data_IF_847225604666
#
_entry.id   IF_847225604666
#
_cell.length_a   1.000
_cell.length_b   1.000
_cell.length_c   1.000
_cell.angle_alpha   90.00
_cell.angle_beta   90.00
_cell.angle_gamma   90.00
#
_symmetry.space_group_name_H-M   'P 1'
#
loop_
_entity.id
_entity.type
_entity.pdbx_description
1 polymer ?
#
# COMPACT_ATOMS: atom_id res chain seq x y z
N UNK A 1 -19.35 8.53 11.23
CA UNK A 1 -18.75 7.34 11.15
C UNK A 1 -17.15 6.75 11.58
N UNK A 2 -17.06 5.80 11.63
CA UNK A 2 -15.50 5.08 12.13
C UNK A 2 -14.42 4.94 11.02
N UNK A 3 -13.52 5.59 11.42
CA UNK A 3 -11.88 5.50 10.24
C UNK A 3 -11.50 3.96 10.63
N UNK A 4 -11.85 3.22 9.84
CA UNK A 4 -11.23 1.63 9.80
C UNK A 4 -9.66 1.39 9.97
N UNK A 5 -9.32 1.06 10.87
CA UNK A 5 -7.92 0.22 10.47
C UNK A 5 -6.91 1.85 11.11
N UNK A 6 -7.30 2.88 11.98
CA UNK A 6 -6.92 3.52 11.99
C UNK A 6 -5.18 3.52 12.79
N UNK A 7 -5.59 2.98 13.92
CA UNK A 7 -4.44 3.05 14.30
C UNK A 7 -3.11 2.03 13.43
N UNK A 8 -3.53 1.18 12.88
CA UNK A 8 -2.59 0.61 11.95
C UNK A 8 -1.92 0.78 10.97
N UNK A 9 -2.95 2.44 10.87
CA UNK A 9 -2.50 3.26 9.16
C UNK A 9 -1.25 4.11 10.06
N UNK A 10 -1.49 4.65 11.24
CA UNK A 10 -0.96 5.70 12.11
C UNK A 10 0.39 5.03 12.10
N UNK A 11 0.50 3.78 12.71
CA UNK A 11 1.56 3.30 13.29
C UNK A 11 2.47 3.18 12.36
N UNK A 12 1.86 2.48 10.82
CA UNK A 12 3.07 2.41 9.92
C UNK A 12 3.36 4.03 9.38
N UNK A 13 2.42 5.10 9.40
CA UNK A 13 2.97 6.39 9.02
C UNK A 13 4.43 6.69 9.84
N UNK A 14 4.35 6.70 11.57
CA UNK A 14 4.83 6.89 12.23
C UNK A 14 6.43 6.44 12.15
N UNK A 15 6.12 5.22 12.02
CA UNK A 15 7.18 4.09 11.44
C UNK A 15 7.87 4.35 10.47
N UNK A 16 7.38 4.89 9.33
CA UNK A 16 7.76 5.00 8.12
C UNK A 16 8.95 6.45 7.97
N UNK A 17 7.64 7.74 8.81
CA UNK A 17 8.69 8.57 8.83
C UNK A 17 10.19 8.33 9.68
N UNK A 18 10.12 8.06 10.95
CA UNK A 18 11.31 7.44 11.92
C UNK A 18 12.49 7.16 10.88
N UNK A 19 12.04 6.06 10.33
CA UNK A 19 13.21 5.35 9.01
C UNK A 19 13.77 6.53 8.21
N UNK A 20 13.41 7.73 7.93
CA UNK A 20 13.61 8.83 7.09
C UNK A 20 14.05 9.95 7.92
N UNK A 21 14.33 9.90 9.39
CA UNK A 21 14.44 10.66 10.06
C UNK A 21 13.75 12.02 9.99
N UNK A 22 12.46 12.16 10.09
CA UNK A 22 11.32 12.99 9.94
C UNK A 22 10.30 12.91 10.87
N UNK A 23 10.77 13.90 12.13
CA UNK A 23 9.57 14.11 13.29
C UNK A 23 8.34 15.01 12.72
N UNK A 24 6.87 14.30 12.91
CA UNK A 24 5.92 15.16 12.19
C UNK A 24 5.45 15.99 13.09
N UNK A 25 6.12 16.35 14.56
CA UNK A 25 5.72 17.43 15.24
C UNK A 25 4.38 16.95 15.70
N UNK A 26 3.74 16.33 16.00
CA UNK A 26 2.57 15.40 16.23
C UNK A 26 2.52 14.45 16.69
N UNK A 27 1.90 14.31 18.28
CA UNK A 27 1.21 12.70 18.32
C UNK A 27 0.35 12.18 17.28
N UNK A 28 1.00 10.71 17.63
CA UNK A 28 -0.83 9.75 17.12
C UNK A 28 -2.00 10.27 17.50
N UNK A 29 -2.35 11.00 18.79
CA UNK A 29 -3.98 12.08 19.14
C UNK A 29 -4.41 12.53 18.54
N UNK A 30 -3.06 13.53 18.33
CA UNK A 30 -3.10 14.86 17.37
C UNK A 30 -3.68 14.35 15.89
N UNK A 31 -2.77 13.87 15.78
CA UNK A 31 -2.79 13.32 13.75
C UNK A 31 -4.95 12.38 13.75
N UNK A 32 -4.89 11.90 14.98
CA UNK A 32 -6.08 11.02 14.58
C UNK A 32 -7.08 12.35 15.19
N UNK A 33 -7.31 13.65 15.76
CA UNK A 33 -7.83 14.47 15.73
C UNK A 33 -8.06 15.27 14.57
N UNK A 34 -6.81 15.61 13.75
CA UNK A 34 -6.82 16.43 12.51
C UNK A 34 -7.73 15.58 11.53
N UNK A 35 -7.57 14.14 11.69
CA UNK A 35 -8.58 13.55 10.59
C UNK A 35 -9.67 13.13 10.75
N UNK A 36 -10.28 13.40 12.36
CA UNK A 36 -11.85 13.06 12.43
C UNK A 36 -12.28 14.69 12.56
N UNK A 37 -11.55 16.00 12.46
CA UNK A 37 -12.13 17.27 12.58
C UNK A 37 -12.11 17.46 10.57
N UNK A 38 -11.72 16.82 9.86
CA UNK A 38 -11.44 17.06 8.47
C UNK A 38 -12.95 16.24 8.02
N UNK A 39 -13.34 15.55 8.51
CA UNK A 39 -14.61 14.77 8.19
C UNK A 39 -15.38 15.52 8.36
N UNK A 40 -15.33 16.09 9.70
CA UNK A 40 -16.66 16.98 10.31
C UNK A 40 -16.67 18.12 9.88
N UNK A 41 -15.44 18.90 9.50
CA UNK A 41 -16.13 20.21 8.61
C UNK A 41 -16.23 20.14 7.04
N UNK A 42 -15.80 18.91 6.41
CA UNK A 42 -16.31 18.74 5.45
C UNK A 42 -18.05 18.06 5.28
N UNK A 43 -18.22 17.31 6.27
CA UNK A 43 -19.74 16.75 6.71
C UNK A 43 -19.58 15.56 5.82
N UNK A 44 -18.43 15.35 5.93
CA UNK A 44 -18.13 13.77 5.19
C UNK A 44 -18.44 12.59 6.10
N UNK A 45 -20.08 11.84 6.10
CA UNK A 45 -19.28 10.96 7.06
C UNK A 45 -19.73 9.39 6.74
N UNK A 46 -20.11 9.43 5.43
CA UNK A 46 -19.84 7.75 5.05
C UNK A 46 -19.27 7.83 3.70
N UNK A 47 -18.83 6.23 3.28
CA UNK A 47 -18.32 6.66 1.84
C UNK A 47 -17.10 7.17 1.37
N UNK A 48 -16.45 7.32 2.64
CA UNK A 48 -14.77 8.52 2.38
C UNK A 48 -13.90 7.78 2.51
N UNK A 49 -13.05 7.82 1.59
CA UNK A 49 -11.61 7.48 1.34
C UNK A 49 -10.63 9.21 1.41
N UNK A 50 -9.69 8.59 2.84
CA UNK A 50 -9.23 9.83 3.53
C UNK A 50 -7.71 9.49 3.18
N UNK A 51 -6.85 10.51 2.36
CA UNK A 51 -5.78 10.16 2.04
C UNK A 51 -4.54 11.48 3.10
N UNK A 52 -4.02 10.93 4.03
CA UNK A 52 -3.17 11.47 4.73
C UNK A 52 -1.94 11.69 3.93
N UNK A 53 -1.06 12.77 3.98
CA UNK A 53 -0.21 13.55 3.82
C UNK A 53 1.04 14.13 4.57
N UNK A 54 1.87 13.68 4.59
CA UNK A 54 2.81 14.26 5.95
C UNK A 54 4.47 14.51 4.72
N UNK A 55 4.75 15.67 4.67
CA UNK A 55 6.00 16.35 3.94
C UNK A 55 6.94 17.08 5.43
N UNK A 56 8.01 17.35 4.90
CA UNK A 56 9.11 17.56 6.13
C UNK A 56 9.00 19.10 5.87
N UNK A 57 7.79 19.78 5.24
CA UNK A 57 7.39 21.16 5.53
C UNK A 57 8.58 21.91 4.00
N UNK A 58 8.63 23.61 4.54
CA UNK A 58 9.06 24.05 3.71
C UNK A 58 10.62 23.92 3.85
N UNK A 59 11.58 24.35 2.19
CA UNK A 59 12.93 24.70 2.59
C UNK A 59 13.48 25.65 2.18
N UNK A 60 13.99 26.39 2.54
CA UNK A 60 15.20 27.39 2.31
C UNK A 60 15.64 27.34 0.71
N UNK A 61 15.68 26.25 0.22
CA UNK A 61 15.80 25.98 -1.44
C UNK A 61 15.75 24.69 -1.64
N UNK A 62 15.79 24.53 -2.80
CA UNK A 62 15.19 23.26 -3.38
C UNK A 62 16.19 22.22 -3.67
N UNK A 63 17.44 21.62 -2.48
CA UNK A 63 18.18 20.67 -2.34
C UNK A 63 17.69 19.58 -1.54
N UNK A 64 18.21 18.68 -1.93
CA UNK A 64 17.80 17.32 -1.21
C UNK A 64 18.07 17.41 0.47
N UNK A 65 18.87 17.96 0.87
CA UNK A 65 19.34 17.94 2.31
C UNK A 65 18.66 18.15 3.34
N UNK A 66 17.88 17.46 4.29
CA UNK A 66 16.91 17.73 5.18
C UNK A 66 17.41 18.67 5.85
N UNK A 67 18.45 19.26 5.98
CA UNK A 67 19.07 20.05 7.09
C UNK A 67 18.51 21.56 6.27
N UNK A 68 17.98 21.62 5.51
CA UNK A 68 17.53 23.05 5.07
C UNK A 68 15.83 23.51 4.97
N UNK A 69 15.38 22.57 6.03
CA UNK A 69 13.89 22.37 6.18
C UNK A 69 13.79 23.79 7.14
N UNK A 70 13.16 24.74 7.20
CA UNK A 70 13.03 25.82 8.14
C UNK A 70 11.59 26.00 7.84
N UNK A 71 10.60 25.07 8.11
CA UNK A 71 9.14 25.26 9.19
C UNK A 71 8.84 23.47 9.41
N UNK A 72 7.80 23.64 10.51
CA UNK A 72 7.46 22.87 11.32
C UNK A 72 7.04 21.31 9.38
N UNK A 73 6.49 20.17 9.77
CA UNK A 73 5.77 19.35 9.00
C UNK A 73 4.71 19.71 8.43
N UNK A 74 4.32 19.46 7.35
CA UNK A 74 3.20 20.08 6.47
C UNK A 74 1.96 18.80 6.45
N UNK A 75 1.26 19.00 6.93
CA UNK A 75 -0.05 17.68 6.90
C UNK A 75 -1.22 18.03 6.13
N UNK A 76 -1.26 17.05 4.94
CA UNK A 76 -2.35 17.29 4.10
C UNK A 76 -3.33 15.95 4.16
N UNK A 77 -4.90 16.31 4.69
CA UNK A 77 -5.69 15.50 4.80
C UNK A 77 -6.46 15.79 3.26
N UNK A 78 -6.74 14.73 2.64
CA UNK A 78 -8.01 14.61 1.79
C UNK A 78 -8.60 13.76 1.79
N UNK A 79 -10.55 14.27 1.53
CA UNK A 79 -11.16 13.36 1.74
C UNK A 79 -12.14 13.71 0.80
N UNK A 80 -12.18 12.18 0.02
CA UNK A 80 -12.83 11.87 -1.05
C UNK A 80 -14.19 11.11 -0.84
N UNK A 81 -15.52 11.61 -1.48
CA UNK A 81 -16.00 10.38 -1.60
C UNK A 81 -15.35 9.42 -2.55
N UNK A 82 -15.58 8.15 -2.29
CA UNK A 82 -14.85 6.80 -3.14
C UNK A 82 -15.78 5.40 -2.41
N UNK A 83 -16.41 4.88 -3.43
CA UNK A 83 -16.61 3.48 -3.29
C UNK A 83 -15.89 3.07 -4.48
N UNK A 84 -15.16 1.31 -3.94
CA UNK A 84 -15.04 0.26 -5.09
C UNK A 84 -16.22 0.06 -5.94
N UNK A 85 -15.63 0.32 -7.23
CA UNK A 85 -16.80 -0.47 -7.83
C UNK A 85 -17.57 -1.92 -8.33
N UNK A 86 -19.18 -2.09 -7.58
CA UNK A 86 -19.55 -3.12 -7.83
C UNK A 86 -19.34 -4.23 -8.70
N UNK A 87 -18.69 -3.63 -10.53
CA UNK A 87 -18.55 -4.29 -11.24
C UNK A 87 -17.24 -4.99 -11.13
N UNK A 88 -15.97 -4.45 -11.02
CA UNK A 88 -14.85 -5.06 -10.88
C UNK A 88 -14.74 -6.26 -9.32
N UNK A 89 -15.82 -5.71 -8.74
CA UNK A 89 -16.01 -7.13 -7.45
C UNK A 89 -16.24 -8.53 -8.23
N UNK A 90 -17.20 -8.23 -9.28
CA UNK A 90 -17.65 -9.30 -10.21
C UNK A 90 -16.76 -9.88 -10.84
N UNK A 91 -16.22 -9.19 -11.57
CA UNK A 91 -15.71 -9.36 -13.05
C UNK A 91 -13.85 -9.77 -12.69
N UNK A 92 -13.86 -9.37 -11.65
CA UNK A 92 -11.82 -9.40 -10.94
C UNK A 92 -11.14 -7.75 -11.98
N UNK A 93 -10.26 -8.03 -11.57
CA UNK A 93 -9.37 -7.37 -12.27
C UNK A 93 -8.18 -8.40 -13.24
N UNK A 94 -8.34 -7.53 -14.65
CA UNK A 94 -6.84 -8.04 -15.27
C UNK A 94 -5.25 -7.81 -14.89
N UNK A 95 -4.86 -8.77 -14.70
CA UNK A 95 -3.59 -8.86 -13.98
C UNK A 95 -2.48 -9.36 -15.26
N UNK A 96 -1.27 -8.33 -15.38
CA UNK A 96 -0.36 -8.85 -16.53
C UNK A 96 1.06 -8.71 -15.48
N UNK A 97 1.92 -10.35 -16.13
CA UNK A 97 3.20 -9.80 -15.41
C UNK A 97 3.93 -8.44 -16.32
N UNK A 98 4.74 -7.68 -15.64
CA UNK A 98 5.55 -6.34 -15.84
C UNK A 98 7.33 -6.79 -15.81
N UNK A 99 7.99 -5.83 -16.89
CA UNK A 99 9.56 -6.02 -16.81
C UNK A 99 10.10 -5.27 -15.89
N UNK A 100 9.12 -4.19 -15.14
CA UNK A 100 9.21 -3.42 -13.69
C UNK A 100 9.78 -4.59 -12.62
N UNK A 101 10.46 -4.54 -11.73
CA UNK A 101 10.55 -5.42 -10.80
C UNK A 101 11.37 -3.83 -9.28
N UNK A 102 10.24 -4.86 -8.56
CA UNK A 102 10.66 -4.09 -7.11
C UNK A 102 12.05 -3.92 -7.14
N UNK A 103 12.61 -2.80 -6.40
CA UNK A 103 14.20 -2.76 -6.30
C UNK A 103 13.97 -2.94 -4.78
N UNK A 104 15.48 -3.51 -4.80
CA UNK A 104 16.57 -4.04 -3.30
C UNK A 104 15.84 -2.56 -2.24
N UNK A 105 16.06 -3.13 -0.79
CA UNK A 105 15.92 -2.17 -0.03
C UNK A 105 17.20 -1.44 0.14
N UNK A 106 17.77 -1.33 -0.82
CA UNK A 106 19.25 -0.37 -0.14
C UNK A 106 19.45 0.23 -1.47
N UNK A 107 18.25 0.58 -2.69
CA UNK A 107 18.21 1.32 -3.54
C UNK A 107 16.65 2.16 -2.86
N UNK A 108 15.63 1.77 -2.11
CA UNK A 108 14.71 2.77 -1.84
C UNK A 108 13.95 1.22 -0.50
N UNK A 109 13.49 1.51 0.56
CA UNK A 109 12.52 0.72 1.40
C UNK A 109 11.17 0.65 1.03
N UNK A 110 10.58 -0.06 0.41
CA UNK A 110 9.62 0.04 -0.19
C UNK A 110 8.23 -0.64 0.92
N UNK A 111 8.70 -0.78 1.65
CA UNK A 111 7.86 -0.71 3.36
C UNK A 111 7.37 0.66 3.84
N UNK A 112 8.10 1.56 3.33
CA UNK A 112 8.00 2.58 3.73
C UNK A 112 6.63 3.15 2.80
N UNK A 113 5.44 4.16 3.00
CA UNK A 113 4.87 4.27 2.50
C UNK A 113 5.12 5.89 1.29
N UNK A 114 5.82 5.82 0.81
CA UNK A 114 6.36 7.44 0.70
C UNK A 114 6.01 7.99 -0.74
N UNK A 115 5.83 9.06 -0.72
CA UNK A 115 5.77 9.70 -2.34
C UNK A 115 6.05 9.24 -3.23
N UNK A 116 7.24 8.55 -3.21
CA UNK A 116 8.06 7.77 -3.92
C UNK A 116 7.77 6.88 -5.11
N UNK A 117 7.12 7.20 -5.67
CA UNK A 117 6.28 6.13 -6.63
C UNK A 117 6.52 5.49 -8.05
N UNK A 118 7.53 6.08 -8.54
CA UNK A 118 7.99 6.22 -9.61
C UNK A 118 7.73 4.58 -10.47
N UNK A 119 8.74 3.63 -9.37
CA UNK A 119 8.80 2.12 -9.73
C UNK A 119 7.09 2.07 -10.26
N UNK A 120 6.57 2.09 -9.26
CA UNK A 120 5.13 1.35 -9.28
C UNK A 120 4.19 2.06 -10.70
N UNK A 121 4.36 3.69 -10.91
CA UNK A 121 3.86 3.98 -12.13
C UNK A 121 4.54 3.63 -12.92
N UNK A 122 5.96 3.39 -13.13
CA UNK A 122 6.14 2.37 -14.35
C UNK A 122 5.35 1.12 -14.60
N UNK A 123 5.36 0.06 -13.59
CA UNK A 123 4.78 -0.83 -13.61
C UNK A 123 3.47 -0.56 -14.28
N UNK A 124 2.56 0.43 -13.37
CA UNK A 124 1.40 1.18 -14.27
C UNK A 124 0.82 1.02 -15.69
N UNK A 125 2.13 2.11 -16.11
CA UNK A 125 2.07 2.37 -17.54
C UNK A 125 2.38 0.81 -18.22
N UNK A 126 3.50 -0.13 -18.08
CA UNK A 126 3.64 -1.23 -18.70
C UNK A 126 2.34 -2.26 -18.71
N UNK A 127 1.08 -2.12 -17.42
CA UNK A 127 0.34 -2.41 -17.33
C UNK A 127 -0.42 -2.48 -18.67
N UNK A 128 -1.00 -1.10 -18.51
CA UNK A 128 -2.10 -0.46 -18.86
C UNK A 128 -1.31 -0.56 -20.81
N UNK A 129 -0.21 -0.59 -21.03
CA UNK A 129 0.45 -0.81 -22.47
C UNK A 129 0.21 -2.17 -22.96
N UNK A 130 0.07 -3.38 -22.22
CA UNK A 130 -0.29 -4.56 -22.13
C UNK A 130 -1.92 -5.16 -22.13
N UNK A 131 -2.70 -4.03 -21.71
CA UNK A 131 -4.06 -4.30 -21.63
C UNK A 131 -4.32 -4.87 -20.40
N UNK A 132 -3.65 -4.57 -19.88
CA UNK A 132 -4.23 -5.02 -17.57
C UNK A 132 -4.54 -3.99 -17.21
N UNK A 133 -5.10 -4.21 -16.21
CA UNK A 133 -5.54 -3.10 -14.94
C UNK A 133 -4.66 -3.08 -14.26
N UNK A 134 -3.74 -4.09 -13.45
CA UNK A 134 -2.85 -3.60 -12.85
C UNK A 134 -1.20 -4.84 -12.70
N UNK A 135 -0.03 -4.17 -12.85
CA UNK A 135 1.14 -4.97 -13.04
C UNK A 135 1.76 -5.46 -12.12
N UNK A 136 1.64 -7.07 -12.19
CA UNK A 136 1.90 -7.89 -11.48
C UNK A 136 3.58 -7.97 -11.12
N UNK A 137 4.56 -7.64 -10.33
CA UNK A 137 6.29 -6.92 -9.83
C UNK A 137 6.60 -8.24 -9.37
N UNK A 138 7.83 -8.68 -9.91
CA UNK A 138 9.15 -9.95 -9.37
C UNK A 138 9.70 -8.84 -8.83
N UNK A 139 10.32 -9.38 -7.68
CA UNK A 139 11.62 -9.29 -6.57
C UNK A 139 12.70 -9.02 -7.57
N UNK A 140 14.14 -8.49 -7.59
CA UNK A 140 15.47 -8.58 -8.01
C UNK A 140 15.55 -10.34 -7.66
N UNK A 141 15.13 -10.80 -7.28
CA UNK A 141 15.61 -12.53 -7.80
C UNK A 141 14.82 -13.32 -8.44
N UNK A 142 13.47 -12.78 -9.33
CA UNK A 142 12.43 -13.50 -10.25
C UNK A 142 11.50 -13.76 -9.43
N UNK A 143 10.92 -13.75 -7.96
CA UNK A 143 9.83 -14.59 -7.51
C UNK A 143 8.66 -13.15 -7.47
N UNK A 144 7.76 -13.28 -7.30
CA UNK A 144 6.48 -12.98 -7.43
C UNK A 144 6.46 -11.74 -5.97
N UNK A 145 6.30 -10.46 -6.17
CA UNK A 145 6.63 -9.81 -4.75
C UNK A 145 5.19 -9.17 -4.71
N UNK A 146 4.81 -7.96 -5.50
CA UNK A 146 3.07 -7.47 -5.55
C UNK A 146 2.81 -7.08 -6.81
N UNK A 147 1.50 -6.53 -6.98
CA UNK A 147 1.39 -5.31 -7.78
C UNK A 147 1.63 -3.85 -7.73
N UNK A 148 1.20 -3.19 -9.06
CA UNK A 148 1.68 -1.84 -8.80
C UNK A 148 1.47 -0.91 -7.49
N UNK A 149 -0.32 -1.03 -7.39
CA UNK A 149 -0.84 -0.46 -6.08
C UNK A 149 -1.14 -1.24 -5.35
N UNK A 150 -1.37 -2.87 -5.66
CA UNK A 150 -2.24 -3.40 -4.80
C UNK A 150 -1.41 -4.80 -4.45
N UNK A 151 -1.46 -5.83 -2.91
CA UNK A 151 -0.99 -7.11 -2.98
C UNK A 151 -1.33 -7.96 -3.37
N UNK A 152 -0.68 -8.81 -3.84
CA UNK A 152 -1.44 -10.51 -4.47
C UNK A 152 -0.97 -11.50 -3.59
N UNK A 153 -2.10 -12.22 -3.71
CA UNK A 153 -2.04 -13.56 -3.35
C UNK A 153 -3.30 -14.73 -4.20
N UNK A 154 -2.46 -16.03 -3.67
CA UNK A 154 -2.76 -17.19 -4.81
C UNK A 154 -3.18 -17.82 -3.71
N UNK A 155 -4.18 -18.50 -4.19
CA UNK A 155 -4.82 -19.81 -3.48
C UNK A 155 -4.03 -21.27 -4.32
N UNK A 156 -3.44 -22.19 -3.76
CA UNK A 156 -2.83 -23.57 -4.01
C UNK A 156 -3.08 -24.55 -3.19
N UNK A 157 -3.95 -25.81 -3.71
CA UNK A 157 -3.91 -26.81 -2.74
C UNK A 157 -4.73 -26.64 -1.48
N UNK A 158 -5.45 -25.95 -1.35
CA UNK A 158 -6.05 -25.36 -0.24
C UNK A 158 -5.43 -24.60 0.53
N UNK A 159 -4.15 -24.03 0.28
CA UNK A 159 -3.08 -23.15 1.29
C UNK A 159 -2.70 -21.78 0.53
N UNK A 160 -3.59 -20.24 1.55
CA UNK A 160 -3.38 -19.00 0.78
C UNK A 160 -1.47 -18.79 0.89
N UNK A 161 -1.12 -18.68 0.39
CA UNK A 161 0.21 -17.86 -0.32
C UNK A 161 0.17 -16.70 -0.52
N UNK A 162 1.46 -15.57 -0.57
CA UNK A 162 1.59 -14.55 -0.67
C UNK A 162 3.28 -14.19 -0.59
N UNK A 163 3.78 -12.79 -0.67
CA UNK A 163 4.85 -12.90 -1.20
C UNK A 163 5.87 -12.89 0.47
N UNK A 164 6.90 -12.87 0.50
CA UNK A 164 7.69 -12.61 2.29
C UNK A 164 7.60 -11.25 2.83
N UNK A 165 6.79 -10.48 1.87
CA UNK A 165 6.65 -8.95 2.13
C UNK A 165 8.08 -7.69 1.94
N UNK A 166 9.39 -8.82 2.04
CA UNK A 166 10.42 -8.00 2.03
C UNK A 166 10.77 -6.69 1.10
N UNK A 167 9.97 -7.07 0.10
CA UNK A 167 9.95 -5.95 -1.29
C UNK A 167 8.83 -5.13 -1.63
N UNK A 168 7.73 -5.47 -0.65
CA UNK A 168 6.31 -4.47 -0.96
C UNK A 168 6.26 -3.72 -0.16
N UNK A 169 5.10 -2.66 0.65
CA UNK A 169 4.64 -2.39 1.26
C UNK A 169 4.27 -3.28 2.88
N UNK A 170 4.48 -2.93 4.00
CA UNK A 170 3.35 -3.33 4.78
C UNK A 170 1.87 -3.35 4.56
N UNK A 171 1.67 -4.12 4.49
CA UNK A 171 -0.23 -3.53 4.10
C UNK A 171 -0.85 -4.05 5.05
N UNK A 172 -1.82 -3.11 5.50
CA UNK A 172 -2.82 -3.03 6.24
C UNK A 172 -4.05 -4.44 5.97
N UNK A 173 -4.40 -4.28 4.48
CA UNK A 173 -5.41 -5.24 4.46
C UNK A 173 -4.88 -6.67 4.09
N UNK A 174 -3.58 -6.28 3.75
CA UNK A 174 -3.09 -7.99 3.68
C UNK A 174 -2.46 -8.71 4.90
N UNK A 175 -2.13 -7.98 5.94
CA UNK A 175 -1.91 -8.14 7.23
C UNK A 175 -3.72 -8.82 7.62
N UNK A 176 -4.03 -7.84 7.59
CA UNK A 176 -6.05 -8.86 7.90
C UNK A 176 -6.20 -9.92 7.62
N UNK A 177 -5.79 -10.21 6.42
CA UNK A 177 -6.16 -11.32 5.43
C UNK A 177 -5.03 -12.36 5.91
N UNK A 178 -3.71 -12.19 6.55
CA UNK A 178 -2.83 -13.27 7.25
C UNK A 178 -3.53 -13.33 8.67
N UNK A 179 -4.23 -12.80 9.22
CA UNK A 179 -4.58 -12.28 10.72
C UNK A 179 -6.19 -13.49 10.43
N UNK A 180 -6.81 -13.49 9.20
CA UNK A 180 -8.02 -13.78 9.29
C UNK A 180 -7.50 -15.26 9.16
N UNK A 181 -6.46 -16.08 7.85
CA UNK A 181 -6.71 -17.19 8.19
C UNK A 181 -5.80 -18.09 8.71
N UNK A 182 -5.14 -17.45 9.97
CA UNK A 182 -4.46 -18.22 10.44
C UNK A 182 -5.79 -18.04 12.25
N UNK A 183 -6.24 -17.34 12.37
CA UNK A 183 -7.23 -17.40 13.02
C UNK A 183 -8.65 -18.39 12.80
N UNK A 184 -8.67 -18.71 11.62
CA UNK A 184 -9.53 -19.45 10.87
C UNK A 184 -8.98 -21.08 10.28
N UNK A 185 -7.89 -21.04 11.00
CA UNK A 185 -7.07 -22.52 10.54
C UNK A 185 -7.00 -22.55 9.43
N UNK A 186 -6.56 -21.43 8.44
CA UNK A 186 -6.53 -21.43 6.94
C UNK A 186 -5.14 -21.60 6.68
N UNK A 187 -4.12 -22.80 6.07
CA UNK A 187 -2.92 -22.40 5.89
C UNK A 187 -2.53 -21.31 5.27
N UNK A 188 -1.58 -20.80 5.08
CA UNK A 188 -1.27 -19.29 4.85
C UNK A 188 0.28 -19.45 4.81
N UNK A 189 1.29 -18.67 3.78
CA UNK A 189 2.39 -19.04 3.82
C UNK A 189 3.21 -17.69 3.22
N UNK A 190 3.67 -17.24 4.20
CA UNK A 190 4.23 -15.72 3.65
C UNK A 190 6.07 -16.43 3.09
N UNK A 191 5.86 -16.78 1.52
CA UNK A 191 7.05 -17.19 0.85
C UNK A 191 7.52 -16.43 -0.42
N UNK A 192 8.77 -17.19 -0.94
CA UNK A 192 9.36 -17.07 -2.11
C UNK A 192 7.95 -17.79 -2.95
N UNK A 193 7.47 -17.24 -4.30
CA UNK A 193 7.01 -18.15 -5.45
C UNK A 193 6.92 -17.50 -7.23
N UNK A 194 7.07 -18.37 -7.95
CA UNK A 194 7.44 -18.35 -9.67
C UNK A 194 6.34 -17.83 -10.29
N UNK A 195 6.15 -16.62 -11.30
CA UNK A 195 4.97 -17.04 -12.17
C UNK A 195 4.31 -18.00 -12.31
N UNK A 196 5.22 -19.24 -13.09
CA UNK A 196 4.81 -20.47 -12.88
C UNK A 196 4.02 -21.10 -11.92
N UNK A 197 4.31 -21.07 -10.58
CA UNK A 197 2.89 -21.14 -9.39
C UNK A 197 1.77 -20.44 -9.70
N UNK A 198 1.94 -19.34 -10.12
CA UNK A 198 0.71 -18.29 -10.14
C UNK A 198 0.01 -19.07 -11.48
N UNK A 199 0.22 -19.29 -12.81
CA UNK A 199 -0.48 -19.91 -13.44
C UNK A 199 -0.94 -21.27 -13.32
N UNK A 200 -0.10 -21.92 -12.14
CA UNK A 200 -0.73 -23.46 -11.56
C UNK A 200 -1.60 -23.29 -10.02
N UNK A 201 -1.82 -21.69 -10.12
CA UNK A 201 -2.72 -21.95 -8.64
C UNK A 201 -4.18 -22.08 -9.09
N UNK A 202 -4.87 -22.72 -8.10
CA UNK A 202 -6.49 -22.74 -7.90
C UNK A 202 -7.34 -21.36 -8.05
N UNK A 203 -6.74 -20.16 -7.58
CA UNK A 203 -7.56 -18.86 -7.69
C UNK A 203 -6.06 -18.12 -7.19
N UNK A 204 -6.78 -16.63 -7.38
CA UNK A 204 -5.48 -15.37 -7.20
C UNK A 204 -6.45 -14.33 -6.80
N UNK A 205 -6.04 -13.32 -5.74
CA UNK A 205 -6.92 -12.16 -5.62
C UNK A 205 -5.95 -10.66 -5.23
N UNK A 206 -6.38 -9.90 -5.00
CA UNK A 206 -5.19 -8.66 -4.56
C UNK A 206 -6.16 -8.33 -3.76
N UNK A 207 -5.38 -7.36 -2.90
CA UNK A 207 -6.21 -6.85 -1.32
C UNK A 207 -5.43 -5.22 -1.41
N UNK A 208 -6.41 -4.55 -1.21
CA UNK A 208 -5.78 -3.19 -0.69
C UNK A 208 -6.48 -2.16 0.09
N UNK A 209 -6.30 -1.02 0.22
CA UNK A 209 -6.90 -0.34 1.56
C UNK A 209 -8.09 0.21 0.85
N UNK A 210 -8.32 0.80 -0.43
CA UNK A 210 -9.25 0.88 -0.93
C UNK A 210 -10.49 0.14 -0.76
N UNK A 211 -10.35 -1.19 -1.94
CA UNK A 211 -11.08 -2.28 -2.34
C UNK A 211 -11.50 -3.34 -1.51
N UNK A 212 -10.49 -3.43 -0.48
CA UNK A 212 -10.88 -4.70 0.42
C UNK A 212 -9.85 -5.84 -0.18
N UNK A 213 -10.72 -6.83 -0.68
CA UNK A 213 -9.91 -8.07 -1.43
C UNK A 213 -10.59 -7.95 -2.57
#
# INVERSE_FOLDING_TARGET
GKLLFLAEHLERLFWGASKIDMDLGKTLGEVTEILYDTVIRNEMFDGVHLRLIVSRGIKSTPYQDPSFTISEPSIVVIPEYKLPSPDIQKSGLKLVSVNTIRGSENIQDHRINSLSKFNCIQACIEAKRKGGDEGLMLDPHGYVSTCNSTHFFIVKSGAVWTSTGKYCLGGITRQNVIDICNSNSIPIYEKNFTLTEVYEADEAFVTGTFAGI
#
